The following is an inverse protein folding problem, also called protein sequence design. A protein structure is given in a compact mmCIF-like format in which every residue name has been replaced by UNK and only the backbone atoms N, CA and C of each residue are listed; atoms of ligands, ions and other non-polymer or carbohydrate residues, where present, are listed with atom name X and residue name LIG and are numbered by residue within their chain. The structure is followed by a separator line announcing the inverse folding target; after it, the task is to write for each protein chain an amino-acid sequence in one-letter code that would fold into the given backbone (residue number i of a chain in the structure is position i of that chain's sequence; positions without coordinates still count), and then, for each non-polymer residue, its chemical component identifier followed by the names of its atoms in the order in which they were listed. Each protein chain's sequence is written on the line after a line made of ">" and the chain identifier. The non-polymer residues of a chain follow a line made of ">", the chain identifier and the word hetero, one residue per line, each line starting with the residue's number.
data_IF_265205131231
#
_entry.id   IF_265205131231
#
_cell.length_a   1.000
_cell.length_b   1.000
_cell.length_c   1.000
_cell.angle_alpha   90.00
_cell.angle_beta   90.00
_cell.angle_gamma   90.00
#
_symmetry.space_group_name_H-M   'P 1'
#
loop_
_entity.id
_entity.type
_entity.pdbx_description
1 polymer ?
#
# COMPACT_ATOMS: atom_id res chain seq x y z
N UNK A 1 -30.53 55.00 56.60
CA UNK A 1 -29.00 54.70 56.69
C UNK A 1 -28.51 54.67 54.89
N UNK A 2 -28.72 55.94 54.82
CA UNK A 2 -27.67 56.31 53.99
C UNK A 2 -26.44 56.22 53.07
N UNK A 3 -27.08 54.94 51.96
CA UNK A 3 -24.98 54.71 51.09
C UNK A 3 -24.68 55.56 50.71
N UNK A 4 -23.56 56.00 50.55
CA UNK A 4 -22.92 56.91 50.64
C UNK A 4 -22.55 56.94 48.91
N UNK A 5 -22.97 57.61 47.85
CA UNK A 5 -23.02 57.29 46.68
C UNK A 5 -21.49 57.21 45.97
N UNK A 6 -19.94 56.94 46.51
CA UNK A 6 -19.09 56.75 46.55
C UNK A 6 -19.33 55.37 46.87
N UNK A 7 -19.83 54.56 47.31
CA UNK A 7 -19.54 53.26 47.48
C UNK A 7 -20.13 52.39 46.25
N UNK A 8 -21.67 52.97 45.75
CA UNK A 8 -22.28 52.61 44.56
C UNK A 8 -21.30 52.54 43.33
N UNK A 9 -20.35 53.56 42.93
CA UNK A 9 -19.62 53.82 42.24
C UNK A 9 -18.32 52.60 42.22
N UNK A 10 -17.82 52.67 43.69
CA UNK A 10 -16.78 51.41 43.76
C UNK A 10 -17.27 49.97 43.32
N UNK A 11 -18.27 50.18 43.82
CA UNK A 11 -18.69 48.70 43.53
C UNK A 11 -19.56 48.50 42.04
N UNK A 12 -19.77 49.02 41.45
CA UNK A 12 -20.29 49.21 39.83
C UNK A 12 -18.31 49.08 39.22
N UNK A 13 -18.12 49.77 39.83
CA UNK A 13 -16.35 49.24 38.96
C UNK A 13 -16.13 48.33 39.53
N UNK A 14 -16.29 47.58 40.67
CA UNK A 14 -15.45 46.15 40.87
C UNK A 14 -16.19 44.94 39.91
N UNK A 15 -17.67 45.28 40.13
CA UNK A 15 -18.45 44.19 38.98
C UNK A 15 -18.43 44.40 38.00
N UNK A 16 -17.75 45.68 36.80
CA UNK A 16 -17.39 45.78 35.88
C UNK A 16 -15.81 44.91 35.30
N UNK A 17 -15.27 45.17 36.18
CA UNK A 17 -14.03 44.11 36.31
C UNK A 17 -13.68 42.58 36.16
N UNK A 18 -15.34 42.05 36.86
CA UNK A 18 -15.51 40.70 37.06
C UNK A 18 -16.11 39.69 35.97
N UNK A 19 -16.27 40.85 34.42
CA UNK A 19 -17.19 40.99 33.27
C UNK A 19 -16.12 40.91 32.37
N UNK A 20 -14.59 41.26 32.77
CA UNK A 20 -13.47 41.37 31.92
C UNK A 20 -12.55 40.17 31.50
N UNK A 21 -13.44 38.81 31.61
CA UNK A 21 -13.10 37.21 31.83
C UNK A 21 -12.52 37.35 30.54
N UNK A 22 -10.83 37.34 30.41
CA UNK A 22 -10.87 36.54 28.80
C UNK A 22 -11.34 35.85 27.94
N UNK A 23 -11.94 36.42 27.03
CA UNK A 23 -12.39 35.46 26.20
C UNK A 23 -10.95 35.07 25.28
N UNK A 24 -10.38 34.30 25.24
CA UNK A 24 -9.27 33.38 24.74
C UNK A 24 -9.89 32.44 23.70
N UNK A 25 -10.61 33.05 22.69
CA UNK A 25 -11.14 32.47 21.02
C UNK A 25 -9.51 31.91 20.86
N UNK A 26 -8.76 31.19 21.51
CA UNK A 26 -7.54 30.61 21.03
C UNK A 26 -8.34 29.64 19.90
N UNK A 27 -8.41 29.64 18.96
CA UNK A 27 -8.63 28.18 17.61
C UNK A 27 -7.52 27.33 17.95
N UNK A 28 -7.98 26.59 19.26
CA UNK A 28 -6.90 25.15 19.76
C UNK A 28 -6.26 24.76 18.25
N UNK A 29 -4.95 25.22 18.39
CA UNK A 29 -4.07 24.77 16.84
C UNK A 29 -4.51 23.42 17.38
N UNK A 30 -4.33 22.10 16.64
CA UNK A 30 -4.50 21.25 16.41
C UNK A 30 -3.41 20.66 15.90
N UNK A 31 -3.28 19.78 17.28
CA UNK A 31 -2.29 18.82 17.92
C UNK A 31 -1.77 18.00 16.80
N UNK A 32 -0.34 18.22 16.48
CA UNK A 32 -0.04 17.55 15.39
C UNK A 32 0.05 16.19 15.80
N UNK A 33 -0.96 15.24 15.05
CA UNK A 33 -1.24 13.72 14.73
C UNK A 33 0.40 12.89 15.12
N UNK A 34 0.56 12.38 16.36
CA UNK A 34 1.23 11.61 16.51
C UNK A 34 1.56 9.79 15.56
N UNK A 35 1.95 9.84 15.32
CA UNK A 35 1.75 8.40 14.59
C UNK A 35 3.01 7.81 15.59
N UNK A 36 3.05 6.23 15.76
CA UNK A 36 3.50 5.61 15.86
C UNK A 36 4.93 5.51 15.36
N UNK A 37 6.31 5.27 15.90
CA UNK A 37 7.40 5.01 15.16
C UNK A 37 7.43 4.01 14.62
N UNK A 38 7.85 3.66 13.41
CA UNK A 38 7.37 2.56 12.74
C UNK A 38 9.17 2.45 12.60
N UNK A 39 9.55 0.87 12.96
CA UNK A 39 11.10 0.47 12.93
C UNK A 39 11.04 -0.33 11.41
N UNK A 40 11.92 0.61 10.02
CA UNK A 40 12.37 -0.88 9.43
C UNK A 40 13.22 -1.32 9.54
N UNK A 41 13.58 -2.97 9.34
CA UNK A 41 14.58 -3.67 8.93
C UNK A 41 15.14 -2.77 8.24
N UNK A 42 17.19 -3.83 8.27
CA UNK A 42 17.37 -3.52 7.07
C UNK A 42 17.25 -4.45 5.72
N UNK A 43 17.77 -3.73 4.70
CA UNK A 43 17.29 -4.60 3.49
C UNK A 43 18.32 -5.86 2.64
N UNK A 44 18.22 -6.99 3.17
CA UNK A 44 19.29 -7.84 3.08
C UNK A 44 18.09 -8.92 2.14
N UNK A 45 18.96 -9.45 0.66
CA UNK A 45 18.01 -9.76 -0.14
C UNK A 45 18.43 -11.51 -0.64
N UNK A 46 17.53 -11.83 -0.22
CA UNK A 46 17.24 -14.10 -0.99
C UNK A 46 16.85 -13.86 -2.13
N UNK A 47 17.75 -15.25 -3.14
CA UNK A 47 17.19 -15.58 -4.57
C UNK A 47 16.20 -16.37 -3.83
N UNK A 48 15.07 -16.61 -4.68
CA UNK A 48 13.93 -17.54 -4.47
C UNK A 48 14.05 -18.23 -5.83
N UNK A 49 13.92 -19.39 -5.86
CA UNK A 49 13.70 -20.02 -7.28
C UNK A 49 12.07 -20.48 -7.52
N UNK A 50 11.50 -20.38 -8.01
CA UNK A 50 10.31 -20.85 -8.05
C UNK A 50 10.24 -21.99 -9.22
N UNK A 51 8.94 -21.49 -10.11
CA UNK A 51 8.12 -22.87 -11.12
C UNK A 51 9.20 -23.07 -11.90
N UNK A 52 9.45 -21.70 -12.81
CA UNK A 52 10.01 -21.40 -14.31
C UNK A 52 10.58 -19.98 -13.75
N UNK A 53 11.01 -19.36 -12.60
CA UNK A 53 11.58 -18.21 -12.66
C UNK A 53 12.07 -18.36 -11.47
N UNK A 54 13.13 -17.14 -11.18
CA UNK A 54 13.44 -16.68 -10.00
C UNK A 54 13.57 -15.10 -10.04
N UNK A 55 13.48 -14.64 -8.51
CA UNK A 55 14.11 -13.28 -7.99
C UNK A 55 14.65 -13.33 -6.76
N UNK A 56 15.11 -12.12 -6.28
CA UNK A 56 15.27 -11.56 -4.88
C UNK A 56 14.33 -11.19 -3.83
N UNK A 57 13.88 -11.27 -2.70
CA UNK A 57 13.32 -10.69 -2.05
C UNK A 57 13.82 -10.65 -0.60
N UNK A 58 13.25 -9.57 0.09
CA UNK A 58 14.03 -9.35 1.35
C UNK A 58 14.06 -10.30 2.43
N UNK A 59 14.59 -10.51 3.08
CA UNK A 59 15.27 -11.64 4.34
C UNK A 59 14.33 -11.68 5.52
N UNK A 60 13.19 -10.47 5.72
CA UNK A 60 12.62 -10.23 6.65
C UNK A 60 11.34 -10.92 6.11
N UNK A 61 11.10 -11.04 4.65
CA UNK A 61 9.73 -11.60 4.40
C UNK A 61 9.33 -12.97 4.32
N UNK A 62 8.00 -13.70 4.35
CA UNK A 62 8.73 -14.96 4.25
C UNK A 62 7.98 -15.27 2.63
N UNK A 63 7.79 -16.53 2.11
CA UNK A 63 7.36 -16.63 0.98
C UNK A 63 6.38 -18.47 1.16
N UNK A 64 5.58 -18.24 0.86
CA UNK A 64 5.16 -19.27 1.06
C UNK A 64 4.09 -20.09 0.20
N UNK A 65 3.73 -21.22 -0.38
CA UNK A 65 3.20 -21.67 -1.83
C UNK A 65 1.50 -21.65 -1.47
N UNK A 66 1.06 -20.90 -2.63
CA UNK A 66 -0.36 -20.79 -2.24
C UNK A 66 -0.95 -22.00 -2.68
N UNK A 67 -2.39 -22.67 -1.46
CA UNK A 67 -2.71 -23.99 -2.07
C UNK A 67 -4.11 -23.80 -2.81
N UNK A 68 -4.89 -22.46 -1.93
CA UNK A 68 -6.18 -22.26 -2.22
C UNK A 68 -6.18 -21.40 -3.25
N UNK A 69 -7.47 -20.98 -3.72
CA UNK A 69 -7.70 -20.40 -4.63
C UNK A 69 -9.48 -20.21 -4.09
N UNK A 70 -9.89 -18.94 -3.58
CA UNK A 70 -11.48 -19.03 -2.97
C UNK A 70 -11.83 -20.67 -2.22
N UNK A 71 -12.76 -21.05 -2.74
CA UNK A 71 -13.27 -22.65 -2.02
C UNK A 71 -12.71 -23.64 -2.97
N UNK A 72 -11.38 -23.75 -4.18
CA UNK A 72 -11.04 -24.44 -4.62
C UNK A 72 -9.95 -24.90 -4.42
N UNK A 73 -9.01 -25.24 -5.11
CA UNK A 73 -7.35 -25.47 -5.68
C UNK A 73 -6.56 -24.31 -6.33
N UNK A 74 -5.67 -24.06 -5.91
CA UNK A 74 -5.05 -22.73 -6.68
C UNK A 74 -5.33 -23.44 -7.87
N UNK A 75 -5.00 -23.20 -9.37
CA UNK A 75 -5.17 -23.67 -10.99
C UNK A 75 -3.93 -24.40 -11.00
N UNK A 76 -2.87 -24.15 -10.20
CA UNK A 76 -1.44 -24.51 -10.57
C UNK A 76 -0.66 -24.43 -9.47
N UNK A 77 0.67 -25.20 -9.68
CA UNK A 77 1.63 -25.03 -7.80
C UNK A 77 2.05 -23.79 -7.96
N UNK A 78 2.20 -22.77 -8.72
CA UNK A 78 3.36 -22.32 -8.84
C UNK A 78 2.57 -20.71 -8.50
N UNK A 79 1.60 -20.58 -7.81
CA UNK A 79 1.06 -19.54 -7.17
C UNK A 79 1.81 -19.46 -5.80
N UNK A 80 2.55 -18.24 -5.38
CA UNK A 80 3.00 -17.91 -4.13
C UNK A 80 2.62 -16.85 -3.14
N UNK A 81 2.52 -16.27 -1.99
CA UNK A 81 2.22 -15.46 -1.28
C UNK A 81 3.67 -15.22 -0.75
N UNK A 82 3.66 -14.02 -0.62
CA UNK A 82 4.99 -13.01 0.05
C UNK A 82 4.52 -12.42 1.63
N UNK A 83 4.49 -12.76 2.11
CA UNK A 83 3.98 -12.09 3.48
C UNK A 83 5.80 -11.34 4.23
N UNK A 84 5.08 -10.16 4.45
CA UNK A 84 5.19 -9.13 4.85
C UNK A 84 5.03 -8.77 6.74
N UNK A 85 5.27 -9.88 7.83
CA UNK A 85 4.55 -10.23 8.55
C UNK A 85 4.57 -8.88 9.64
N UNK A 86 5.53 -8.13 9.68
CA UNK A 86 5.88 -6.88 10.22
C UNK A 86 5.26 -5.69 9.78
N UNK A 87 4.43 -6.12 8.62
CA UNK A 87 3.62 -4.81 8.30
C UNK A 87 2.22 -5.55 7.54
N UNK A 88 1.90 -6.16 8.32
CA UNK A 88 0.99 -7.07 8.03
C UNK A 88 0.33 -6.87 6.23
N UNK A 89 1.03 -7.36 5.44
CA UNK A 89 1.16 -7.12 3.85
C UNK A 89 1.27 -8.56 3.42
N UNK A 90 0.89 -7.91 2.56
CA UNK A 90 0.82 -10.03 1.70
C UNK A 90 0.94 -9.57 0.11
N UNK A 91 1.91 -9.60 -0.86
CA UNK A 91 2.06 -9.86 -2.15
C UNK A 91 1.79 -11.36 -2.62
N UNK A 92 0.47 -11.39 -3.30
CA UNK A 92 0.01 -12.63 -4.16
C UNK A 92 0.75 -12.21 -4.98
N UNK A 93 1.65 -13.63 -5.51
CA UNK A 93 2.00 -13.97 -6.85
C UNK A 93 1.75 -15.17 -7.75
N UNK A 94 0.72 -14.82 -8.75
CA UNK A 94 -0.18 -15.86 -9.54
C UNK A 94 0.51 -15.75 -10.88
N UNK A 95 1.35 -17.34 -11.11
CA UNK A 95 1.55 -17.52 -12.30
C UNK A 95 0.67 -18.67 -13.15
N UNK A 96 1.00 -17.72 -14.30
CA UNK A 96 -0.19 -18.62 -15.73
C UNK A 96 0.86 -19.35 -16.54
N UNK A 97 0.75 -20.38 -17.10
CA UNK A 97 1.50 -20.63 -18.27
C UNK A 97 0.60 -20.29 -19.61
N UNK A 98 0.93 -20.15 -20.72
CA UNK A 98 -0.04 -19.51 -22.13
C UNK A 98 0.43 -20.30 -22.79
N UNK A 99 -0.31 -20.70 -23.89
CA UNK A 99 0.37 -21.96 -25.03
C UNK A 99 -0.22 -20.75 -26.57
N UNK A 100 -0.80 -20.36 -26.77
CA UNK A 100 -1.02 -19.27 -27.83
C UNK A 100 -1.50 -17.37 -27.69
N UNK A 101 -1.78 -17.20 -28.72
CA UNK A 101 -2.06 -15.28 -28.57
C UNK A 101 -2.93 -14.97 -28.03
N UNK A 102 -4.12 -15.60 -28.18
CA UNK A 102 -5.79 -15.27 -27.28
C UNK A 102 -5.34 -15.86 -26.22
N UNK A 103 -5.01 -16.65 -25.49
CA UNK A 103 -4.65 -16.80 -23.97
C UNK A 103 -3.82 -16.01 -23.83
N UNK A 104 -2.84 -15.09 -24.07
CA UNK A 104 -2.22 -14.51 -23.82
C UNK A 104 -2.64 -12.64 -23.93
N UNK A 105 -3.79 -12.70 -24.37
CA UNK A 105 -4.22 -11.25 -25.05
C UNK A 105 -4.87 -11.26 -23.45
N UNK A 106 -5.79 -12.23 -23.39
CA UNK A 106 -6.92 -12.37 -22.49
C UNK A 106 -6.37 -12.07 -20.90
N UNK A 107 -4.79 -12.81 -20.77
CA UNK A 107 -4.20 -12.16 -19.46
C UNK A 107 -3.82 -10.81 -18.99
N UNK A 108 -3.49 -10.50 -20.26
CA UNK A 108 -3.27 -8.88 -20.23
C UNK A 108 -4.74 -8.25 -20.35
N UNK A 109 -5.56 -8.18 -21.14
CA UNK A 109 -6.97 -8.04 -20.29
C UNK A 109 -7.50 -7.89 -19.11
N UNK A 110 -7.57 -9.63 -18.72
CA UNK A 110 -8.11 -9.50 -17.33
C UNK A 110 -7.14 -9.22 -15.88
N UNK A 111 -5.37 -8.54 -16.65
CA UNK A 111 -5.23 -8.02 -15.80
C UNK A 111 -5.27 -6.56 -15.65
N UNK A 112 -5.93 -5.65 -16.50
CA UNK A 112 -6.03 -4.81 -16.79
C UNK A 112 -7.55 -4.49 -16.10
N UNK A 113 -8.26 -5.27 -16.51
CA UNK A 113 -9.63 -5.30 -16.08
C UNK A 113 -9.65 -5.44 -14.68
N UNK A 114 -8.73 -5.82 -13.80
CA UNK A 114 -8.62 -5.98 -12.18
C UNK A 114 -7.86 -4.67 -11.67
N UNK A 115 -6.88 -4.13 -12.15
CA UNK A 115 -6.29 -2.81 -11.65
C UNK A 115 -7.48 -2.01 -11.75
N UNK A 116 -8.36 -2.15 -12.85
CA UNK A 116 -9.19 -1.08 -13.10
C UNK A 116 -10.33 -0.59 -12.58
N UNK A 117 -10.62 -2.25 -11.31
CA UNK A 117 -11.78 -2.43 -10.03
C UNK A 117 -11.22 -1.15 -9.16
N UNK A 118 -10.14 -0.84 -8.99
CA UNK A 118 -9.46 -0.02 -7.99
C UNK A 118 -9.59 1.40 -8.41
N UNK A 119 -9.90 2.19 -9.65
CA UNK A 119 -10.30 3.38 -10.40
C UNK A 119 -11.13 3.84 -9.25
N UNK A 120 -12.44 3.15 -9.17
CA UNK A 120 -13.51 3.66 -8.32
C UNK A 120 -12.86 4.74 -7.45
N UNK A 121 -12.14 4.25 -6.93
CA UNK A 121 -11.44 4.88 -5.50
C UNK A 121 -9.62 5.62 -5.43
N UNK A 122 -9.72 5.62 -6.88
CA UNK A 122 -8.25 5.85 -7.13
C UNK A 122 -8.35 7.69 -7.31
N UNK A 123 -7.10 8.17 -6.50
CA UNK A 123 -7.44 9.70 -7.39
C UNK A 123 -5.93 9.82 -8.27
N UNK A 124 -5.55 8.59 -9.00
CA UNK A 124 -4.36 8.42 -9.59
C UNK A 124 -4.17 7.39 -10.19
N UNK A 125 -3.52 6.45 -11.13
CA UNK A 125 -2.83 5.64 -11.48
C UNK A 125 -1.75 5.87 -12.71
N UNK A 126 -0.55 5.71 -11.95
CA UNK A 126 0.82 5.74 -12.91
C UNK A 126 0.93 4.36 -13.62
N UNK A 127 1.31 3.78 -14.78
CA UNK A 127 1.81 2.38 -15.51
C UNK A 127 3.14 3.08 -15.92
N UNK A 128 4.11 1.92 -15.79
CA UNK A 128 5.35 1.99 -15.29
C UNK A 128 5.91 1.13 -16.53
N UNK A 129 6.04 0.72 -17.35
CA UNK A 129 6.79 -0.30 -18.80
C UNK A 129 7.99 -0.98 -17.86
N UNK A 130 8.23 -2.16 -17.91
CA UNK A 130 9.04 -3.48 -17.11
C UNK A 130 9.61 -3.46 -18.48
N UNK A 131 10.80 -3.52 -18.81
CA UNK A 131 11.81 -3.99 -19.74
C UNK A 131 13.06 -4.67 -19.18
N UNK A 132 12.94 -5.88 -19.14
CA UNK A 132 14.62 -6.80 -18.36
C UNK A 132 15.09 -7.45 -19.56
N UNK A 133 16.09 -8.23 -19.29
CA UNK A 133 16.51 -9.24 -20.49
C UNK A 133 15.68 -10.29 -21.03
N UNK A 134 15.23 -10.67 -20.38
CA UNK A 134 13.85 -12.27 -19.81
C UNK A 134 12.97 -12.04 -19.95
N UNK A 135 12.17 -10.96 -19.57
CA UNK A 135 11.12 -10.44 -19.07
C UNK A 135 10.64 -8.70 -19.56
N UNK A 136 9.00 -8.86 -20.29
CA UNK A 136 8.59 -7.31 -20.28
C UNK A 136 7.24 -7.55 -19.05
N UNK A 137 6.84 -6.37 -19.05
CA UNK A 137 5.44 -6.38 -18.26
C UNK A 137 5.12 -4.57 -17.76
N UNK A 138 4.36 -4.74 -17.10
CA UNK A 138 3.94 -3.34 -16.05
C UNK A 138 4.06 -3.60 -15.03
N UNK A 139 4.71 -2.17 -14.47
CA UNK A 139 3.82 -2.15 -13.24
C UNK A 139 2.58 -1.11 -13.07
N UNK A 140 2.23 -1.14 -11.96
CA UNK A 140 0.58 -0.17 -11.46
C UNK A 140 0.83 0.57 -10.71
N UNK A 141 1.16 1.64 -10.56
CA UNK A 141 0.88 2.55 -8.60
C UNK A 141 -0.66 2.98 -9.10
N UNK A 142 -1.21 2.76 -8.08
CA UNK A 142 -2.42 3.22 -7.91
C UNK A 142 -2.45 4.19 -6.63
N UNK A 143 -2.90 5.38 -6.91
CA UNK A 143 -3.06 6.28 -5.76
C UNK A 143 -4.25 6.60 -4.90
N UNK A 144 -4.91 7.01 -3.96
CA UNK A 144 -5.92 6.71 -3.20
C UNK A 144 -6.22 5.97 -2.02
N UNK A 145 -7.68 5.64 -1.45
CA UNK A 145 -8.12 4.96 -0.63
C UNK A 145 -8.24 3.89 -1.39
N UNK A 146 -7.30 2.51 -1.88
CA UNK A 146 -7.29 1.55 -2.96
C UNK A 146 -7.20 0.43 -2.09
N UNK A 147 -7.44 -0.47 -2.02
CA UNK A 147 -6.87 -2.18 -1.55
C UNK A 147 -5.62 -2.63 -1.82
N UNK A 148 -5.59 -2.25 -3.26
CA UNK A 148 -4.15 -2.51 -3.63
C UNK A 148 -3.35 -1.59 -4.22
N UNK A 149 -2.31 -0.82 -3.54
CA UNK A 149 -2.06 0.21 -4.58
C UNK A 149 -0.79 -0.04 -5.49
N UNK A 150 -0.19 -1.09 -5.57
CA UNK A 150 1.08 -1.91 -6.16
C UNK A 150 0.45 -2.87 -6.95
N UNK A 151 0.30 -2.87 -8.20
CA UNK A 151 0.06 -4.34 -8.87
C UNK A 151 1.38 -4.29 -10.31
N UNK A 152 1.31 -5.59 -10.35
CA UNK A 152 2.29 -5.92 -11.71
C UNK A 152 2.21 -6.65 -12.11
N UNK A 153 2.24 -7.16 -13.65
CA UNK A 153 2.87 -8.49 -14.49
C UNK A 153 4.01 -8.52 -15.24
N UNK A 154 4.35 -9.55 -15.27
CA UNK A 154 5.85 -9.79 -16.19
C UNK A 154 5.25 -11.16 -17.30
N UNK A 155 5.95 -10.98 -18.20
CA UNK A 155 5.88 -12.16 -19.30
C UNK A 155 7.01 -11.91 -19.96
N UNK A 156 7.18 -13.56 -20.44
CA UNK A 156 8.08 -13.57 -21.67
C UNK A 156 7.69 -13.57 -22.85
N UNK A 157 6.41 -13.28 -23.45
CA UNK A 157 5.22 -13.14 -24.05
C UNK A 157 5.32 -14.18 -24.94
N UNK A 158 5.56 -15.15 -24.86
CA UNK A 158 5.79 -16.31 -25.05
C UNK A 158 4.67 -17.77 -24.95
N UNK A 159 5.30 -17.98 -23.14
CA UNK A 159 4.75 -19.24 -23.04
C UNK A 159 4.15 -18.81 -21.06
N UNK A 160 5.31 -17.92 -20.77
CA UNK A 160 4.99 -17.21 -19.31
C UNK A 160 4.24 -16.12 -18.76
N UNK A 161 3.46 -16.16 -18.23
CA UNK A 161 2.96 -14.83 -17.27
C UNK A 161 2.61 -15.05 -15.87
N UNK A 162 3.34 -14.18 -15.18
CA UNK A 162 3.07 -13.71 -13.42
C UNK A 162 2.22 -12.60 -13.18
N UNK A 163 1.76 -12.83 -11.91
CA UNK A 163 1.01 -11.74 -11.93
C UNK A 163 1.04 -11.07 -10.41
N UNK A 164 1.83 -10.05 -10.05
CA UNK A 164 1.74 -9.59 -8.69
C UNK A 164 0.87 -8.51 -8.18
N UNK A 165 0.18 -8.60 -6.54
CA UNK A 165 -0.75 -7.22 -6.24
C UNK A 165 -0.44 -7.37 -5.13
N UNK A 166 -0.14 -6.18 -4.13
CA UNK A 166 0.04 -6.01 -2.80
C UNK A 166 -1.09 -5.46 -2.26
N UNK A 167 -1.62 -6.29 -0.88
CA UNK A 167 -2.59 -6.12 0.00
C UNK A 167 -2.35 -6.07 1.31
N UNK A 168 -2.82 -4.92 1.78
CA UNK A 168 -2.92 -4.87 3.36
C UNK A 168 -3.77 -5.12 4.50
N UNK A 169 -3.54 -6.20 5.09
CA UNK A 169 -4.81 -6.65 5.73
C UNK A 169 -5.58 -5.98 7.33
N UNK A 170 -5.49 -4.66 7.08
CA UNK A 170 -4.99 -3.43 8.06
C UNK A 170 -6.18 -2.32 7.30
N UNK A 171 -7.45 -1.68 8.08
CA UNK A 171 -8.01 -0.68 7.33
C UNK A 171 -7.20 0.27 6.77
N UNK A 172 -7.64 0.55 5.49
CA UNK A 172 -6.35 1.26 4.83
C UNK A 172 -7.03 2.50 5.49
N UNK A 173 -5.57 3.06 5.85
CA UNK A 173 -5.65 4.91 6.27
C UNK A 173 -4.31 5.63 5.97
N UNK A 174 -4.83 5.75 4.48
CA UNK A 174 -3.73 6.34 4.00
C UNK A 174 -2.24 7.25 4.39
N UNK A 175 -2.99 8.35 5.36
CA UNK A 175 -1.82 9.09 5.97
C UNK A 175 -0.93 7.79 6.88
N UNK A 176 -1.05 6.74 7.21
CA UNK A 176 0.11 6.62 8.12
C UNK A 176 -0.04 4.77 7.68
N UNK A 177 -0.26 4.60 6.49
CA UNK A 177 0.30 3.78 6.00
C UNK A 177 1.35 3.66 4.35
N UNK A 178 1.50 5.13 4.38
CA UNK A 178 2.14 5.84 2.74
C UNK A 178 3.43 5.53 3.16
N UNK A 179 4.42 5.45 4.58
CA UNK A 179 5.65 4.89 4.60
C UNK A 179 5.50 3.74 4.64
N UNK A 180 4.83 2.91 5.23
CA UNK A 180 4.96 1.60 5.30
C UNK A 180 4.77 1.06 3.55
N UNK A 181 4.08 1.45 2.96
CA UNK A 181 3.75 1.37 1.33
C UNK A 181 5.26 1.80 0.63
N UNK A 182 5.99 2.87 1.06
CA UNK A 182 6.75 3.43 -0.05
C UNK A 182 7.94 2.57 0.02
N UNK A 183 7.78 1.97 1.78
CA UNK A 183 9.22 1.09 1.81
C UNK A 183 8.89 -0.34 1.42
N UNK A 184 7.88 -1.31 0.91
CA UNK A 184 7.80 -2.53 0.84
C UNK A 184 7.68 -2.03 -0.76
N UNK A 185 7.29 -1.11 -1.75
CA UNK A 185 7.27 -0.67 -3.25
C UNK A 185 8.52 -0.54 -3.23
N UNK A 186 9.47 -0.36 -2.68
CA UNK A 186 11.35 -0.55 -3.08
C UNK A 186 11.50 -1.92 -2.93
N UNK A 187 10.74 -2.60 -2.26
CA UNK A 187 11.76 -4.22 -2.61
C UNK A 187 10.81 -4.74 -3.41
N UNK A 188 9.33 -4.68 -3.68
CA UNK A 188 8.91 -5.23 -4.97
C UNK A 188 9.51 -4.55 -6.33
N UNK A 189 9.99 -3.64 -6.01
CA UNK A 189 10.66 -2.76 -7.44
C UNK A 189 12.08 -3.72 -7.68
N UNK A 190 12.79 -4.00 -6.68
CA UNK A 190 14.23 -5.01 -6.37
C UNK A 190 13.71 -6.48 -6.82
N UNK A 191 12.45 -6.81 -6.51
CA UNK A 191 12.01 -8.06 -6.73
C UNK A 191 11.71 -8.13 -8.49
N UNK A 192 10.90 -7.01 -8.98
CA UNK A 192 10.64 -6.58 -10.62
C UNK A 192 11.85 -6.68 -10.99
N UNK A 193 13.08 -6.47 -10.70
CA UNK A 193 14.22 -5.88 -11.68
C UNK A 193 15.05 -6.79 -11.47
N UNK A 194 15.29 -7.95 -10.12
CA UNK A 194 15.59 -8.91 -10.01
C UNK A 194 15.71 -10.61 -11.14
N UNK A 195 14.14 -10.15 -11.66
CA UNK A 195 13.37 -11.40 -11.93
C UNK A 195 13.82 -11.63 -13.40
N UNK A 196 13.99 -13.17 -13.15
CA UNK A 196 14.15 -14.07 -14.49
C UNK A 196 13.24 -14.97 -14.73
N UNK A 197 12.71 -14.83 -16.23
CA UNK A 197 12.31 -16.67 -16.80
C UNK A 197 13.67 -17.78 -16.55
N UNK A 198 13.72 -18.82 -16.14
CA UNK A 198 14.38 -19.83 -16.20
C UNK A 198 14.69 -21.13 -17.04
N UNK A 199 13.01 -20.80 -17.39
CA UNK A 199 12.81 -21.87 -18.78
C UNK A 199 11.94 -21.09 -19.51
#
# INVERSE_FOLDING_TARGET
>A
MKINNNYRLILAFAVHLMFSGCNSTDPGTPKPRTYPRIEFPERNYQLFNGCNFEFEYPDYAVIEKEKTYFDSVAPNDCWYNLFFKSFNGTLYLTYYPFSNNNEFEKLINDTYDLVSKHDVKASGRTEIPVKLKTAGGMLFKIEGNVASQTQFFLTDSTHNFIRGSLYFNNKVNIDSMQVIQEFIDSDIEHLIYSFKWTK
#
